data_IF_700362917792
#
_entry.id   IF_700362917792
#
_cell.length_a   1.000
_cell.length_b   1.000
_cell.length_c   1.000
_cell.angle_alpha   90.00
_cell.angle_beta   90.00
_cell.angle_gamma   90.00
#
_symmetry.space_group_name_H-M   'P 1'
#
loop_
_entity.id
_entity.type
_entity.pdbx_description
1 polymer ?
#
# COMPACT_ATOMS: atom_id res chain seq x y z
N UNK A 1 10.41 -19.26 8.85
CA UNK A 1 9.19 -18.11 9.09
C UNK A 1 8.95 -17.29 7.81
N UNK A 2 7.75 -17.58 7.19
CA UNK A 2 7.92 -16.21 5.91
C UNK A 2 6.47 -15.65 6.19
N UNK A 3 6.14 -15.35 7.87
CA UNK A 3 5.10 -14.49 7.71
C UNK A 3 4.86 -13.21 8.45
N UNK A 4 5.91 -12.70 8.29
CA UNK A 4 6.36 -11.48 8.68
C UNK A 4 6.53 -10.49 7.55
N UNK A 5 6.45 -10.98 5.91
CA UNK A 5 6.38 -9.80 5.09
C UNK A 5 5.22 -10.53 4.16
N UNK A 6 4.68 -8.42 4.13
CA UNK A 6 2.79 -8.85 2.90
C UNK A 6 3.26 -7.52 2.35
N UNK A 7 2.45 -7.56 1.13
CA UNK A 7 2.47 -6.44 0.26
C UNK A 7 1.89 -5.43 0.96
N UNK A 8 2.37 -4.34 0.63
CA UNK A 8 2.36 -3.00 0.95
C UNK A 8 0.37 -2.59 0.41
N UNK A 9 -0.35 -2.95 -0.20
CA UNK A 9 -1.51 -3.02 -0.85
C UNK A 9 -2.28 -4.52 -0.27
N UNK A 10 -1.57 -5.00 1.15
CA UNK A 10 -2.21 -6.51 1.37
C UNK A 10 -3.61 -6.23 1.95
N UNK A 11 -4.58 -5.23 2.12
CA UNK A 11 -5.62 -4.80 2.88
C UNK A 11 -6.09 -4.09 1.71
N UNK A 12 -5.61 -4.25 0.88
CA UNK A 12 -6.85 -3.75 -0.44
C UNK A 12 -6.64 -4.75 -1.58
N UNK A 13 -7.35 -5.92 -1.03
CA UNK A 13 -7.21 -6.84 -2.09
C UNK A 13 -5.77 -7.01 -2.80
N UNK A 14 -4.92 -7.28 -1.95
CA UNK A 14 -3.57 -8.02 -2.18
C UNK A 14 -3.33 -7.13 -3.50
N UNK A 15 -3.63 -5.65 -3.60
CA UNK A 15 -3.15 -5.01 -4.89
C UNK A 15 -1.56 -4.75 -4.76
N UNK A 16 -1.41 -5.09 -6.13
CA UNK A 16 0.74 -4.33 -6.57
C UNK A 16 0.74 -2.88 -6.64
N UNK A 17 1.74 -2.25 -6.08
CA UNK A 17 1.88 -0.96 -6.44
C UNK A 17 2.89 -1.00 -7.23
N UNK A 18 2.69 0.01 -8.50
CA UNK A 18 3.81 -0.58 -9.56
C UNK A 18 5.20 0.53 -9.29
N UNK A 19 6.26 0.80 -10.02
CA UNK A 19 7.21 1.31 -9.72
C UNK A 19 7.11 2.40 -10.49
N UNK A 20 7.33 3.80 -10.09
CA UNK A 20 7.23 4.95 -10.92
C UNK A 20 8.20 5.49 -11.60
N UNK A 21 9.73 4.45 -10.94
CA UNK A 21 11.31 5.15 -11.32
C UNK A 21 11.21 5.54 -13.14
N UNK A 22 11.59 6.15 -13.29
CA UNK A 22 12.16 6.85 -14.79
C UNK A 22 10.42 6.99 -15.20
N UNK A 23 9.00 7.18 -14.72
CA UNK A 23 8.26 7.73 -15.32
C UNK A 23 7.66 8.69 -15.04
N UNK A 24 6.90 9.53 -15.70
CA UNK A 24 6.40 10.89 -16.18
C UNK A 24 5.66 11.41 -14.50
N UNK A 25 5.65 12.66 -14.54
CA UNK A 25 5.07 13.17 -13.08
C UNK A 25 3.24 12.58 -12.86
N UNK A 26 2.81 12.09 -13.78
CA UNK A 26 1.35 11.64 -13.95
C UNK A 26 1.57 10.17 -12.83
N UNK A 27 2.44 9.10 -13.69
CA UNK A 27 2.48 8.23 -12.86
C UNK A 27 2.81 8.47 -11.33
N UNK A 28 3.76 8.99 -10.85
CA UNK A 28 4.19 9.21 -9.85
C UNK A 28 2.63 9.81 -8.84
N UNK A 29 2.40 10.80 -9.86
CA UNK A 29 0.67 10.90 -8.75
C UNK A 29 -0.11 10.17 -8.38
N UNK A 30 -0.39 9.16 -9.51
CA UNK A 30 -0.77 7.82 -9.53
C UNK A 30 -0.71 6.90 -8.75
N UNK A 31 0.72 6.83 -8.28
CA UNK A 31 1.53 5.69 -7.54
C UNK A 31 1.19 6.08 -6.11
N UNK A 32 1.34 7.57 -5.88
CA UNK A 32 1.09 8.13 -4.85
C UNK A 32 -0.02 7.87 -4.21
N UNK A 33 -1.49 8.06 -4.38
CA UNK A 33 -3.10 7.76 -4.63
C UNK A 33 -2.95 6.41 -4.34
N UNK A 34 -2.74 5.37 -4.98
CA UNK A 34 -2.23 4.29 -4.47
C UNK A 34 -1.32 3.83 -2.92
N UNK A 35 -0.48 4.62 -2.92
CA UNK A 35 -0.05 4.40 -1.41
C UNK A 35 -1.08 5.04 -0.19
N UNK A 36 -1.32 6.28 -0.92
CA UNK A 36 -2.50 6.51 0.02
C UNK A 36 -3.01 5.79 0.80
N UNK A 37 -3.77 4.97 -0.26
CA UNK A 37 -5.16 4.44 -0.08
C UNK A 37 -4.98 3.13 0.92
N UNK A 38 -3.86 2.09 0.54
CA UNK A 38 -3.16 1.27 1.30
C UNK A 38 -2.78 1.45 2.74
N UNK A 39 -1.68 2.86 3.29
CA UNK A 39 -1.71 3.61 3.89
C UNK A 39 -3.04 3.19 4.93
N UNK A 40 -3.57 3.94 4.32
CA UNK A 40 -5.11 3.96 5.88
C UNK A 40 -5.32 3.05 5.84
N UNK A 41 -5.89 2.05 4.65
CA UNK A 41 -6.46 0.44 4.93
C UNK A 41 -5.41 -0.48 6.17
N UNK A 42 -3.91 0.14 6.24
CA UNK A 42 -2.36 -0.91 7.29
C UNK A 42 -3.25 0.01 8.41
N UNK A 43 -3.24 1.54 8.85
CA UNK A 43 -3.43 2.15 9.53
C UNK A 43 -4.87 1.79 10.63
N UNK A 44 -6.06 1.33 9.77
CA UNK A 44 -7.13 0.78 9.97
C UNK A 44 -6.99 -1.02 10.60
N UNK A 45 -6.09 -1.74 10.14
CA UNK A 45 -5.97 -2.87 10.54
C UNK A 45 -5.43 -3.11 11.30
N UNK A 46 -4.28 -2.18 11.47
CA UNK A 46 -3.31 -1.89 13.01
C UNK A 46 -3.80 -1.50 14.38
N UNK A 47 -4.44 -0.41 14.40
CA UNK A 47 -5.22 0.10 15.43
C UNK A 47 -6.63 -0.67 15.98
N UNK A 48 -7.59 -1.68 14.78
CA UNK A 48 -8.58 -2.28 15.00
C UNK A 48 -7.88 -3.65 16.14
N UNK A 49 -6.29 -4.13 15.63
CA UNK A 49 -5.79 -4.91 16.62
C UNK A 49 -5.09 -4.63 18.10
N UNK A 50 -5.61 -3.15 18.60
CA UNK A 50 -5.46 -2.54 19.89
C UNK A 50 -6.22 -2.55 20.23
N UNK A 51 -7.92 -3.03 20.39
CA UNK A 51 -8.94 -2.88 21.21
C UNK A 51 -8.61 -4.20 21.84
#
# INVERSE_FOLDING_TARGET
>A
MRGKVMLFGHWDNECEIPDPYRKSRETFAAVYTLLERSARQWAQALNAEQV
#
